data_IF_390119189217
#
_entry.id   IF_390119189217
#
_cell.length_a   1.000
_cell.length_b   1.000
_cell.length_c   1.000
_cell.angle_alpha   90.00
_cell.angle_beta   90.00
_cell.angle_gamma   90.00
#
_symmetry.space_group_name_H-M   'P 1'
#
loop_
_entity.id
_entity.type
_entity.pdbx_description
1 polymer ?
#
# COMPACT_ATOMS: atom_id res chain seq x y z
N UNK A 1 -7.62 -14.25 -3.70
CA UNK A 1 -8.91 -15.43 -3.16
C UNK A 1 -8.14 -16.51 -2.66
N UNK A 2 -9.05 -17.24 -1.77
CA UNK A 2 -8.20 -18.45 -1.11
C UNK A 2 -8.14 -19.74 -2.70
N UNK A 3 -8.11 -21.03 -2.13
CA UNK A 3 -7.55 -21.91 -3.15
C UNK A 3 -9.63 -21.89 -3.53
N UNK A 4 -10.18 -21.64 -2.77
CA UNK A 4 -11.82 -21.95 -3.15
C UNK A 4 -12.53 -20.98 -4.03
N UNK A 5 -11.79 -20.04 -4.09
CA UNK A 5 -11.82 -18.79 -5.06
C UNK A 5 -12.33 -17.49 -4.39
N UNK A 6 -12.60 -18.06 -3.14
CA UNK A 6 -13.39 -16.70 -2.16
C UNK A 6 -12.73 -15.71 -2.22
N UNK A 7 -12.54 -14.59 -2.03
CA UNK A 7 -11.97 -13.31 -2.39
C UNK A 7 -11.80 -12.71 -0.73
N UNK A 8 -10.34 -12.54 -0.52
CA UNK A 8 -9.65 -12.30 0.53
C UNK A 8 -9.85 -10.74 0.84
N UNK A 9 -9.39 -9.91 -0.33
CA UNK A 9 -9.00 -8.80 -0.39
C UNK A 9 -9.44 -8.28 -1.71
N UNK A 10 -9.80 -6.94 -1.86
CA UNK A 10 -10.02 -5.98 -2.96
C UNK A 10 -9.60 -4.98 -3.13
N UNK A 11 -8.83 -4.41 -4.07
CA UNK A 11 -7.31 -3.52 -4.23
C UNK A 11 -8.47 -2.87 -5.54
N UNK A 12 -8.47 -1.23 -5.12
CA UNK A 12 -9.00 -0.73 -6.06
C UNK A 12 -8.31 1.02 -6.63
N UNK A 13 -8.16 1.05 -7.48
CA UNK A 13 -6.98 2.43 -7.93
C UNK A 13 -8.10 3.36 -8.09
N UNK A 14 -8.36 4.93 -7.02
CA UNK A 14 -8.86 5.65 -7.48
C UNK A 14 -8.18 6.60 -8.86
N UNK A 15 -9.24 6.80 -10.01
CA UNK A 15 -8.55 7.54 -10.79
C UNK A 15 -8.76 9.06 -11.15
N UNK A 16 -8.99 9.45 -10.27
CA UNK A 16 -8.86 11.00 -10.56
C UNK A 16 -7.79 11.47 -10.42
N UNK A 17 -7.18 12.51 -11.15
CA UNK A 17 -6.39 12.90 -11.78
C UNK A 17 -4.86 13.76 -10.84
N UNK A 18 -5.29 13.49 -9.48
CA UNK A 18 -4.58 14.36 -8.98
C UNK A 18 -4.11 13.62 -7.77
N UNK A 19 -4.76 12.57 -7.30
CA UNK A 19 -4.52 11.85 -6.05
C UNK A 19 -4.17 10.12 -6.50
N UNK A 20 -3.40 9.77 -6.86
CA UNK A 20 -2.57 8.25 -7.32
C UNK A 20 -2.85 7.60 -5.57
N UNK A 21 -4.42 7.08 -4.88
CA UNK A 21 -4.16 6.77 -3.63
C UNK A 21 -4.71 5.27 -4.38
N UNK A 22 -4.81 4.35 -3.62
CA UNK A 22 -5.01 2.77 -3.49
C UNK A 22 -6.15 2.40 -2.49
N UNK A 23 -6.99 2.04 -3.07
CA UNK A 23 -7.89 1.40 -1.05
C UNK A 23 -7.74 0.06 -1.38
N UNK A 24 -7.82 -0.51 -0.37
CA UNK A 24 -8.05 -2.14 -0.37
C UNK A 24 -8.92 -2.62 0.74
N UNK A 25 -9.85 -3.10 0.37
CA UNK A 25 -11.25 -3.68 1.63
C UNK A 25 -10.69 -5.07 1.58
N UNK A 26 -10.56 -5.83 3.12
CA UNK A 26 -10.67 -6.99 3.59
C UNK A 26 -12.22 -7.20 3.35
N UNK A 27 -12.00 -8.66 2.73
CA UNK A 27 -13.76 -9.09 2.50
C UNK A 27 -13.65 -10.00 3.77
N UNK A 28 -14.13 -9.13 5.05
CA UNK A 28 -14.95 -9.71 6.03
C UNK A 28 -16.67 -10.13 5.63
N UNK A 29 -17.11 -11.46 6.23
CA UNK A 29 -18.60 -11.93 6.22
C UNK A 29 -19.66 -10.72 6.07
N UNK A 30 -20.65 -10.71 5.44
CA UNK A 30 -21.62 -9.63 5.35
C UNK A 30 -22.44 -9.35 6.58
N UNK A 31 -21.70 -8.95 7.44
CA UNK A 31 -22.83 -8.55 8.68
C UNK A 31 -22.74 -7.21 8.36
N UNK A 32 -23.66 -6.21 8.10
CA UNK A 32 -24.37 -4.92 8.26
C UNK A 32 -23.06 -4.37 7.06
N UNK A 33 -24.08 -3.13 6.13
CA UNK A 33 -23.82 -2.73 4.82
C UNK A 33 -23.31 -1.02 5.14
N UNK A 34 -22.09 -0.96 5.97
CA UNK A 34 -21.40 0.13 5.97
C UNK A 34 -19.85 0.44 4.84
N UNK A 35 -20.73 0.02 3.49
CA UNK A 35 -19.62 0.90 2.53
C UNK A 35 -18.68 1.96 2.72
N UNK A 36 -17.95 2.42 3.90
CA UNK A 36 -17.45 3.66 4.14
C UNK A 36 -16.01 3.98 4.17
N UNK A 37 -15.16 3.00 4.84
CA UNK A 37 -13.75 2.90 5.21
C UNK A 37 -13.43 1.76 4.29
N UNK A 38 -12.09 2.13 3.77
CA UNK A 38 -11.03 0.65 3.45
C UNK A 38 -10.48 0.42 4.86
N UNK A 39 -10.14 -0.75 4.57
CA UNK A 39 -9.35 -1.34 6.02
C UNK A 39 -7.53 -0.67 5.45
N UNK A 40 -7.00 -0.47 4.31
CA UNK A 40 -5.77 0.27 4.24
C UNK A 40 -6.01 1.08 2.65
N UNK A 41 -5.14 1.92 2.69
CA UNK A 41 -4.89 3.07 1.64
C UNK A 41 -3.61 3.07 1.46
N UNK A 42 -3.25 3.13 0.07
CA UNK A 42 -1.32 3.39 -0.54
C UNK A 42 -2.16 4.57 -0.91
N UNK A 43 -1.12 5.81 -0.60
CA UNK A 43 -1.20 7.13 -0.86
C UNK A 43 0.31 7.68 -1.29
N UNK A 44 0.50 8.19 -2.35
CA UNK A 44 1.47 8.95 -2.68
C UNK A 44 2.28 9.73 -2.17
N UNK A 45 3.41 10.04 -1.31
CA UNK A 45 3.89 11.24 -0.31
C UNK A 45 4.14 12.15 -1.30
N UNK A 46 3.37 13.12 -0.86
CA UNK A 46 3.53 14.84 -1.00
C UNK A 46 4.99 15.32 -1.16
N UNK A 47 5.60 15.58 -2.03
CA UNK A 47 7.50 16.31 -2.19
C UNK A 47 8.61 14.68 -2.30
N UNK A 48 8.18 13.96 -2.08
CA UNK A 48 8.97 12.73 -2.37
C UNK A 48 8.67 11.79 -3.41
N UNK A 49 10.05 11.25 -3.89
CA UNK A 49 9.13 10.03 -5.01
C UNK A 49 8.89 8.59 -3.39
N UNK A 50 7.98 8.24 -3.47
CA UNK A 50 7.46 7.39 -2.32
C UNK A 50 5.88 7.15 -2.51
N UNK A 51 5.36 6.51 -1.41
CA UNK A 51 4.31 5.75 -0.93
C UNK A 51 3.98 5.72 0.36
N UNK A 52 3.14 5.68 0.66
CA UNK A 52 2.51 5.27 2.42
C UNK A 52 1.66 4.78 2.25
N UNK A 53 1.53 3.79 3.01
CA UNK A 53 0.45 2.64 3.60
C UNK A 53 -0.13 3.05 5.11
N UNK A 54 -1.64 3.56 4.98
CA UNK A 54 -2.27 4.18 5.84
C UNK A 54 -3.71 3.25 6.36
N UNK A 55 -3.06 2.75 7.85
CA UNK A 55 -4.86 2.09 8.62
C UNK A 55 -6.23 2.40 7.58
N UNK A 56 -6.90 1.47 8.69
CA UNK A 56 -8.38 2.52 8.89
C UNK A 56 -8.35 3.52 9.63
N UNK A 57 -7.70 3.43 10.59
CA UNK A 57 -7.68 5.01 12.11
C UNK A 57 -6.96 5.82 11.66
N UNK A 58 -6.51 5.76 10.24
CA UNK A 58 -5.77 6.62 9.69
C UNK A 58 -4.24 7.04 9.69
N UNK A 59 -3.66 6.05 10.79
CA UNK A 59 -2.30 6.14 11.11
C UNK A 59 -1.34 5.38 9.42
N UNK A 60 -0.32 6.04 9.48
CA UNK A 60 0.76 5.39 8.62
C UNK A 60 1.14 4.28 9.16
N UNK A 61 1.44 2.96 8.73
CA UNK A 61 1.71 1.80 8.61
C UNK A 61 2.54 1.56 8.07
N UNK A 62 3.53 1.81 7.33
CA UNK A 62 4.77 1.87 6.59
C UNK A 62 4.95 3.04 5.50
N UNK A 63 6.22 3.06 5.15
CA UNK A 63 6.39 4.31 4.38
C UNK A 63 7.86 3.69 3.24
N UNK A 64 6.97 3.46 2.09
CA UNK A 64 8.23 2.99 0.83
C UNK A 64 8.65 4.40 0.26
N UNK A 65 10.26 4.68 -0.07
CA UNK A 65 10.73 5.97 -0.43
C UNK A 65 11.96 5.20 -1.03
N UNK A 66 12.22 5.95 -2.30
CA UNK A 66 13.37 5.31 -3.11
C UNK A 66 14.79 5.11 -2.57
N UNK A 67 15.58 4.37 -2.50
CA UNK A 67 16.78 3.80 -1.56
C UNK A 67 18.16 4.78 -1.61
N UNK A 68 18.61 5.74 -1.40
CA UNK A 68 19.88 6.23 -0.91
C UNK A 68 20.48 5.09 -0.36
N UNK A 69 21.77 5.10 -1.12
CA UNK A 69 23.20 4.61 -0.89
C UNK A 69 23.83 5.36 0.51
N UNK A 70 24.49 4.56 1.32
CA UNK A 70 25.16 5.12 2.47
C UNK A 70 26.15 6.48 2.24
N UNK A 71 25.85 6.70 0.86
CA UNK A 71 26.98 7.55 0.51
C UNK A 71 26.26 8.68 -0.15
N UNK A 72 25.05 8.43 -0.44
CA UNK A 72 23.93 9.53 -0.74
C UNK A 72 23.54 9.32 -2.33
N UNK A 73 24.03 8.65 -2.67
CA UNK A 73 23.68 8.14 -4.20
C UNK A 73 22.16 7.41 -3.99
N UNK A 74 21.24 8.31 -5.16
CA UNK A 74 20.07 7.83 -5.81
C UNK A 74 19.94 6.04 -6.56
N UNK A 75 19.33 5.74 -5.64
CA UNK A 75 19.35 4.18 -6.42
C UNK A 75 18.40 4.29 -7.72
N UNK A 76 18.31 3.11 -8.58
CA UNK A 76 17.04 2.81 -9.37
C UNK A 76 15.96 3.30 -8.80
N UNK A 77 14.81 3.56 -9.41
CA UNK A 77 12.96 3.66 -8.94
C UNK A 77 12.52 1.90 -8.75
N UNK A 78 13.09 0.95 -8.94
CA UNK A 78 13.53 -0.37 -8.78
C UNK A 78 13.93 -0.83 -7.34
N UNK A 79 14.43 0.01 -6.98
CA UNK A 79 15.18 0.10 -5.17
C UNK A 79 14.58 0.97 -4.52
N UNK A 80 14.11 0.34 -3.31
CA UNK A 80 13.27 0.89 -2.43
C UNK A 80 13.88 0.87 -0.95
N UNK A 81 13.55 1.71 0.32
CA UNK A 81 13.39 1.94 1.89
C UNK A 81 12.26 1.57 1.91
N UNK A 82 11.78 0.41 3.00
CA UNK A 82 10.42 0.29 3.47
C UNK A 82 10.74 0.31 4.85
N UNK A 83 9.87 1.17 5.18
CA UNK A 83 9.84 1.58 7.18
C UNK A 83 8.93 1.12 7.63
N UNK A 84 8.27 0.27 8.35
CA UNK A 84 7.40 -0.38 8.90
C UNK A 84 7.25 -0.33 10.37
N UNK A 85 6.08 0.13 11.23
CA UNK A 85 5.60 0.57 12.31
C UNK A 85 5.90 -0.74 13.25
N UNK A 86 6.26 -0.96 14.21
CA UNK A 86 7.05 -2.13 15.13
C UNK A 86 5.51 -2.78 15.16
N UNK A 87 5.53 -4.42 15.05
CA UNK A 87 4.59 -4.95 15.54
C UNK A 87 3.06 -5.35 13.96
N UNK A 88 3.49 -4.29 13.39
CA UNK A 88 2.66 -4.70 12.14
C UNK A 88 2.90 -6.53 11.31
N UNK A 89 2.49 -6.88 10.57
CA UNK A 89 2.68 -8.05 9.86
C UNK A 89 3.13 -7.66 8.76
N UNK A 90 4.68 -7.60 8.82
CA UNK A 90 5.21 -7.79 7.77
C UNK A 90 5.29 -8.25 6.29
N UNK A 91 4.90 -9.31 6.83
CA UNK A 91 4.55 -10.45 5.16
C UNK A 91 2.98 -9.38 4.49
N UNK A 92 2.35 -8.87 5.17
CA UNK A 92 1.14 -8.13 4.71
C UNK A 92 1.63 -7.08 3.78
N UNK A 93 2.11 -6.15 5.10
CA UNK A 93 2.81 -4.92 4.12
C UNK A 93 3.73 -5.29 2.93
N UNK A 94 4.57 -6.22 2.72
CA UNK A 94 5.51 -6.50 1.80
C UNK A 94 4.60 -7.18 0.64
N UNK A 95 3.70 -8.15 0.64
CA UNK A 95 2.67 -8.25 -0.06
C UNK A 95 2.00 -6.74 -0.60
N UNK A 96 1.23 -6.02 -0.46
CA UNK A 96 0.69 -4.57 -0.59
C UNK A 96 1.69 -3.88 -1.52
N UNK A 97 2.94 -3.83 -1.08
CA UNK A 97 4.22 -3.03 -1.88
C UNK A 97 4.25 -4.07 -3.07
N UNK A 98 4.66 -4.88 -3.03
CA UNK A 98 4.83 -6.00 -4.57
C UNK A 98 3.78 -5.38 -5.15
N UNK A 99 1.99 -5.85 -4.78
CA UNK A 99 0.83 -5.62 -5.95
C UNK A 99 0.91 -4.28 -6.21
N UNK A 100 1.26 -3.36 -5.26
CA UNK A 100 0.80 -2.00 -5.89
C UNK A 100 2.28 -1.25 -6.92
N UNK A 101 3.21 -2.29 -7.17
CA UNK A 101 4.74 -2.08 -7.45
C UNK A 101 4.08 -2.68 -9.42
N UNK A 102 3.80 -3.67 -9.33
CA UNK A 102 3.50 -4.47 -10.40
C UNK A 102 2.09 -3.48 -10.80
N UNK A 103 1.22 -3.15 -10.36
CA UNK A 103 0.40 -2.98 -11.38
C UNK A 103 0.53 -1.18 -11.37
N UNK A 104 1.38 -0.59 -10.99
CA UNK A 104 1.59 0.92 -11.03
C UNK A 104 3.08 1.37 -12.12
N UNK A 105 3.57 -0.49 -12.59
CA UNK A 105 4.75 -0.46 -13.34
C UNK A 105 5.85 0.63 -12.48
N UNK A 106 6.56 0.68 -11.31
CA UNK A 106 6.68 1.10 -10.95
C UNK A 106 7.81 0.65 -10.13
N UNK A 107 8.32 -0.47 -10.57
CA UNK A 107 9.11 -1.78 -10.47
C UNK A 107 10.19 -2.08 -11.68
#
# INVERSE_FOLDING_TARGET
>A
MDLQGKVLYTICKKKLKAFEQWDGYRTSSPSNRNKEKPGFQVKRKSGTVGYRIVNIDGHIVAEAKQKLSSSGVVLGDDVLTLEVVPHMDHSLIMAIVIVYGLICRKM
#
